data_IF_606469547999
#
_entry.id   IF_606469547999
#
_cell.length_a   1.000
_cell.length_b   1.000
_cell.length_c   1.000
_cell.angle_alpha   90.00
_cell.angle_beta   90.00
_cell.angle_gamma   90.00
#
_symmetry.space_group_name_H-M   'P 1'
#
loop_
_entity.id
_entity.type
_entity.pdbx_description
1 polymer ?
#
# COMPACT_ATOMS: atom_id res chain seq x y z
N UNK A 1 -64.43 6.39 3.79
CA UNK A 1 -63.25 7.47 3.72
C UNK A 1 -62.51 6.96 5.37
N UNK A 2 -61.85 6.03 5.90
CA UNK A 2 -61.40 5.73 7.12
C UNK A 2 -60.25 4.44 6.71
N UNK A 3 -60.07 3.98 6.05
CA UNK A 3 -58.88 3.03 5.24
C UNK A 3 -57.78 3.63 4.84
N UNK A 4 -57.64 4.84 4.54
CA UNK A 4 -57.09 6.03 3.75
C UNK A 4 -55.90 6.42 4.77
N UNK A 5 -57.04 6.99 6.07
CA UNK A 5 -55.88 7.46 7.29
C UNK A 5 -55.18 5.88 7.99
N UNK A 6 -55.42 4.70 7.72
CA UNK A 6 -54.71 4.28 8.69
C UNK A 6 -53.66 3.39 7.92
N UNK A 7 -53.22 3.52 6.23
CA UNK A 7 -52.09 3.33 5.97
C UNK A 7 -51.23 4.54 6.31
N UNK A 8 -51.52 5.64 6.58
CA UNK A 8 -50.31 6.97 6.38
C UNK A 8 -50.11 6.74 7.20
N UNK A 9 -50.89 6.57 8.99
CA UNK A 9 -50.43 6.37 10.37
C UNK A 9 -49.36 4.92 10.39
N UNK A 10 -49.59 4.07 10.04
CA UNK A 10 -48.79 2.70 9.81
C UNK A 10 -47.42 2.96 9.26
N UNK A 11 -47.33 3.67 8.25
CA UNK A 11 -45.81 4.28 7.36
C UNK A 11 -45.09 5.46 8.59
N UNK A 12 -45.97 6.20 9.15
CA UNK A 12 -45.45 7.01 10.37
C UNK A 12 -44.35 6.31 11.43
N UNK A 13 -45.33 5.61 12.03
CA UNK A 13 -44.72 4.72 13.15
C UNK A 13 -43.89 3.82 12.81
N UNK A 14 -43.45 3.25 11.18
CA UNK A 14 -42.79 2.37 10.90
C UNK A 14 -41.40 3.21 10.93
N UNK A 15 -41.04 4.77 10.12
CA UNK A 15 -40.06 5.45 10.49
C UNK A 15 -39.71 5.77 11.81
N UNK A 16 -40.47 6.04 12.85
CA UNK A 16 -40.41 6.02 14.23
C UNK A 16 -39.53 4.97 14.62
N UNK A 17 -40.08 3.56 14.62
CA UNK A 17 -39.33 2.21 15.36
C UNK A 17 -37.96 2.32 14.69
N UNK A 18 -37.75 2.11 13.01
CA UNK A 18 -36.26 2.58 12.97
C UNK A 18 -35.39 3.35 13.38
N UNK A 19 -35.58 4.46 14.31
CA UNK A 19 -34.90 5.36 15.36
C UNK A 19 -34.78 5.41 16.57
N UNK A 20 -35.11 3.95 16.88
CA UNK A 20 -35.57 3.81 18.69
C UNK A 20 -35.88 1.93 18.85
N UNK A 21 -35.42 1.63 17.84
CA UNK A 21 -34.93 -0.01 18.15
C UNK A 21 -33.92 0.04 19.24
N UNK A 22 -33.83 -0.74 20.16
CA UNK A 22 -32.58 -1.01 20.82
C UNK A 22 -31.14 -0.43 20.03
N UNK A 23 -30.29 -0.02 20.13
CA UNK A 23 -28.93 -0.10 19.88
C UNK A 23 -28.43 -1.72 19.87
N UNK A 24 -27.98 -2.59 18.54
CA UNK A 24 -27.63 -3.68 18.94
C UNK A 24 -26.50 -3.63 19.85
N UNK A 25 -26.41 -4.27 20.70
CA UNK A 25 -24.85 -4.16 21.44
C UNK A 25 -24.00 -4.29 20.40
N UNK A 26 -22.58 -3.75 20.61
CA UNK A 26 -21.68 -3.63 19.85
C UNK A 26 -21.32 -5.47 19.77
N UNK A 27 -21.46 -6.32 18.94
CA UNK A 27 -21.57 -7.87 18.78
C UNK A 27 -19.95 -6.87 18.02
N UNK A 28 -19.06 -7.25 18.71
CA UNK A 28 -17.58 -7.66 18.09
C UNK A 28 -18.05 -8.42 16.70
N UNK A 29 -18.53 -7.78 15.46
CA UNK A 29 -18.30 -8.64 14.61
C UNK A 29 -16.55 -8.18 14.40
N UNK A 30 -15.43 -8.82 14.32
CA UNK A 30 -14.13 -8.13 13.67
C UNK A 30 -14.42 -6.75 12.65
N UNK A 31 -14.29 -5.66 13.07
CA UNK A 31 -13.82 -4.73 12.42
C UNK A 31 -12.93 -5.30 11.83
N UNK A 32 -13.35 -4.54 10.16
CA UNK A 32 -12.52 -5.45 9.05
C UNK A 32 -10.88 -4.84 9.59
N UNK A 33 -10.15 -5.73 10.31
CA UNK A 33 -8.94 -4.86 10.64
C UNK A 33 -8.30 -4.57 9.30
N UNK A 34 -7.61 -3.05 10.04
CA UNK A 34 -7.14 -2.32 9.32
C UNK A 34 -5.92 -3.73 8.07
N UNK A 35 -6.88 -3.29 6.95
CA UNK A 35 -5.74 -4.43 6.06
C UNK A 35 -4.49 -4.05 5.66
N UNK A 36 -3.18 -3.74 6.51
CA UNK A 36 -1.89 -3.54 6.20
C UNK A 36 -0.96 -3.48 4.83
N UNK A 37 -2.22 -3.41 3.92
CA UNK A 37 -1.73 -3.62 2.32
C UNK A 37 -0.65 -2.26 2.12
N UNK A 38 -0.39 -1.53 3.16
CA UNK A 38 0.75 -0.58 2.60
C UNK A 38 2.08 -1.25 2.76
N UNK A 39 2.17 -1.95 3.59
CA UNK A 39 3.55 -3.05 3.98
C UNK A 39 4.22 -3.41 2.54
N UNK A 40 3.16 -4.46 2.04
CA UNK A 40 3.09 -5.58 1.29
C UNK A 40 3.61 -5.00 -0.01
N UNK A 41 2.49 -3.98 -0.54
CA UNK A 41 2.75 -3.31 -1.91
C UNK A 41 4.52 -2.54 -1.58
N UNK A 42 5.20 -1.79 -0.52
CA UNK A 42 6.05 -1.27 -0.88
C UNK A 42 7.45 -2.66 -0.79
N UNK A 43 7.17 -3.52 -0.47
CA UNK A 43 7.62 -4.51 0.12
C UNK A 43 8.11 -4.97 -1.67
N UNK A 44 7.07 -5.26 -2.37
CA UNK A 44 6.92 -5.93 -3.99
C UNK A 44 7.88 -4.36 -4.97
N UNK A 45 7.39 -3.59 -4.79
CA UNK A 45 7.96 -2.27 -5.01
C UNK A 45 9.33 -2.10 -4.72
N UNK A 46 10.03 -2.40 -3.56
CA UNK A 46 11.58 -2.03 -3.35
C UNK A 46 12.00 -3.46 -4.10
N UNK A 47 11.61 -4.75 -3.79
CA UNK A 47 12.29 -5.95 -4.33
C UNK A 47 12.13 -5.46 -5.79
N UNK A 48 11.35 -4.97 -6.53
CA UNK A 48 11.33 -5.07 -7.83
C UNK A 48 12.36 -4.16 -8.53
N UNK A 49 12.66 -3.18 -7.98
CA UNK A 49 13.82 -1.95 -7.86
C UNK A 49 15.05 -2.44 -7.62
N UNK A 50 15.04 -3.33 -5.99
CA UNK A 50 16.32 -3.72 -6.41
C UNK A 50 16.76 -4.97 -6.96
N UNK A 51 15.93 -5.22 -7.59
CA UNK A 51 16.01 -6.55 -8.61
C UNK A 51 16.73 -5.95 -9.56
N UNK A 52 16.45 -4.59 -10.84
CA UNK A 52 16.45 -4.03 -11.61
C UNK A 52 18.17 -3.65 -11.06
N UNK A 53 18.18 -3.00 -10.05
CA UNK A 53 19.47 -2.30 -9.58
C UNK A 53 21.01 -3.33 -9.34
N UNK A 54 20.08 -4.93 -9.06
CA UNK A 54 21.24 -5.78 -8.85
C UNK A 54 21.82 -6.41 -10.37
N UNK A 55 20.68 -6.31 -11.52
CA UNK A 55 21.42 -6.54 -12.23
C UNK A 55 22.20 -5.69 -12.34
N UNK A 56 22.69 -4.07 -13.20
CA UNK A 56 23.54 -3.10 -12.80
C UNK A 56 24.71 -3.75 -12.03
N UNK A 57 24.50 -3.92 -10.82
CA UNK A 57 25.41 -4.34 -10.26
C UNK A 57 26.25 -5.67 -10.70
N UNK A 58 25.82 -6.56 -10.95
CA UNK A 58 25.96 -8.09 -11.91
C UNK A 58 27.17 -7.44 -12.88
N UNK A 59 26.23 -6.17 -14.41
CA UNK A 59 27.14 -6.04 -15.12
C UNK A 59 28.21 -5.04 -14.92
N UNK A 60 28.53 -4.72 -13.74
CA UNK A 60 29.37 -3.47 -12.88
C UNK A 60 29.01 -2.51 -14.06
N UNK A 61 27.77 -2.08 -13.99
CA UNK A 61 27.46 -0.34 -14.85
C UNK A 61 27.96 0.51 -13.50
N UNK A 62 28.86 1.43 -13.73
CA UNK A 62 28.89 2.46 -12.84
C UNK A 62 28.03 2.82 -12.07
N UNK A 63 27.42 3.05 -10.69
CA UNK A 63 26.74 4.13 -10.10
C UNK A 63 26.41 5.14 -10.60
N UNK A 64 27.27 6.12 -11.69
CA UNK A 64 26.57 7.27 -11.65
C UNK A 64 26.41 7.03 -13.53
N UNK A 65 25.88 5.79 -13.67
CA UNK A 65 25.34 5.15 -15.11
C UNK A 65 23.45 4.83 -14.57
N UNK A 66 24.05 3.93 -13.18
CA UNK A 66 22.85 3.69 -12.63
C UNK A 66 21.81 4.79 -12.00
N UNK A 67 22.00 5.78 -11.49
CA UNK A 67 21.53 7.18 -11.01
C UNK A 67 21.22 7.39 -12.29
N UNK A 68 21.35 7.74 -13.52
CA UNK A 68 20.50 8.20 -14.81
C UNK A 68 19.02 7.34 -15.21
N UNK A 69 19.32 6.33 -14.98
CA UNK A 69 18.31 5.27 -15.60
C UNK A 69 17.75 4.66 -14.44
N UNK A 70 18.05 4.72 -13.01
CA UNK A 70 16.78 4.86 -11.69
C UNK A 70 15.99 5.71 -12.05
N UNK A 71 16.57 7.04 -12.41
CA UNK A 71 15.66 8.31 -12.52
C UNK A 71 15.06 8.69 -13.38
N UNK A 72 15.06 7.83 -14.34
CA UNK A 72 14.30 7.82 -15.60
C UNK A 72 13.09 6.49 -15.33
N UNK A 73 13.76 5.45 -15.28
CA UNK A 73 12.47 4.52 -14.32
C UNK A 73 11.31 5.00 -13.56
N UNK A 74 12.12 5.73 -12.72
CA UNK A 74 10.99 6.29 -11.67
C UNK A 74 10.24 7.53 -12.48
N UNK A 75 10.28 8.20 -12.95
CA UNK A 75 9.61 9.44 -14.16
C UNK A 75 8.36 8.66 -14.97
N UNK A 76 9.36 7.55 -15.22
CA UNK A 76 7.90 6.28 -16.11
C UNK A 76 7.27 5.82 -15.57
N UNK A 77 7.17 5.93 -14.33
CA UNK A 77 6.17 5.22 -13.39
C UNK A 77 4.97 5.80 -13.25
N UNK A 78 3.50 4.76 -12.97
CA UNK A 78 2.01 5.86 -12.63
C UNK A 78 2.42 6.22 -11.51
N UNK A 79 1.64 6.90 -11.09
CA UNK A 79 1.26 7.85 -9.63
C UNK A 79 1.81 7.06 -8.28
N UNK A 80 1.31 6.14 -8.12
CA UNK A 80 1.63 5.64 -6.98
C UNK A 80 3.24 4.59 -6.46
N UNK A 81 3.04 3.96 -7.66
CA UNK A 81 4.52 3.77 -7.81
C UNK A 81 5.81 4.60 -7.85
N UNK A 82 5.07 6.03 -8.81
CA UNK A 82 6.31 7.05 -9.23
C UNK A 82 6.74 7.49 -7.69
N UNK A 83 5.67 7.98 -6.85
CA UNK A 83 5.63 8.25 -5.14
C UNK A 83 6.71 7.86 -4.33
N UNK A 84 6.66 6.54 -4.09
CA UNK A 84 7.52 5.58 -3.81
C UNK A 84 8.94 5.50 -4.31
N UNK A 85 8.89 5.72 -5.66
CA UNK A 85 10.26 5.14 -6.36
C UNK A 85 11.10 6.55 -6.31
N UNK A 86 10.27 7.98 -6.02
CA UNK A 86 11.26 9.15 -6.24
C UNK A 86 11.29 9.50 -5.11
N UNK A 87 10.14 9.26 -3.73
CA UNK A 87 10.49 9.68 -2.30
C UNK A 87 11.45 8.80 -1.44
N UNK A 88 11.33 7.21 -1.61
CA UNK A 88 11.55 6.56 -1.31
C UNK A 88 13.27 5.45 -1.57
N UNK A 89 12.94 5.56 -2.46
CA UNK A 89 13.90 4.72 -3.46
C UNK A 89 14.95 5.02 -3.68
N UNK A 90 15.16 6.35 -4.99
CA UNK A 90 15.65 6.72 -5.43
C UNK A 90 16.95 7.82 -4.09
N UNK A 91 16.17 8.03 -3.40
CA UNK A 91 17.48 9.12 -2.39
C UNK A 91 17.73 8.37 -1.30
N UNK A 92 17.52 6.68 -1.44
CA UNK A 92 18.42 5.36 -1.48
C UNK A 92 19.08 4.56 -1.95
N UNK A 93 19.49 5.18 -3.43
CA UNK A 93 20.02 4.32 -4.83
C UNK A 93 21.43 4.34 -4.31
N UNK A 94 21.97 5.20 -3.57
CA UNK A 94 23.76 5.15 -3.34
C UNK A 94 23.40 3.54 -2.34
N UNK A 95 22.94 3.55 -1.04
CA UNK A 95 22.83 2.33 -0.03
C UNK A 95 22.06 0.99 -0.96
N UNK A 96 21.22 1.10 -1.87
CA UNK A 96 20.44 -0.05 -2.47
C UNK A 96 21.42 -0.17 -3.18
N UNK A 97 22.35 0.36 -4.66
CA UNK A 97 23.67 0.03 -5.07
C UNK A 97 24.45 -0.68 -4.04
N UNK A 98 25.11 -0.16 -3.05
CA UNK A 98 26.11 -0.31 -2.49
C UNK A 98 25.65 -2.33 -1.66
N UNK A 99 24.85 -1.82 -1.16
CA UNK A 99 24.23 -3.53 -0.38
C UNK A 99 23.89 -4.64 -1.34
N UNK A 100 23.58 -4.16 -2.70
CA UNK A 100 23.26 -5.28 -3.41
C UNK A 100 24.66 -6.19 -4.29
N UNK A 101 25.68 -5.50 -3.66
CA UNK A 101 27.24 -5.64 -3.70
C UNK A 101 27.36 -7.32 -2.81
N UNK A 102 26.17 -7.40 -1.53
CA UNK A 102 26.49 -8.57 -0.43
C UNK A 102 25.46 -9.09 -0.60
N UNK A 103 23.93 -8.58 -0.80
CA UNK A 103 22.35 -8.92 -0.21
C UNK A 103 21.96 -9.28 -1.66
N UNK A 104 21.03 -9.90 -1.83
CA UNK A 104 19.73 -10.60 -2.20
C UNK A 104 18.71 -8.67 -2.41
N UNK A 105 18.12 -8.69 -3.48
CA UNK A 105 17.18 -8.00 -3.35
C UNK A 105 15.44 -8.20 -2.31
N UNK A 106 15.71 -8.98 -1.59
CA UNK A 106 14.69 -9.64 -0.51
C UNK A 106 15.67 -9.13 0.52
N UNK A 107 16.88 -9.78 0.93
CA UNK A 107 17.17 -9.40 2.13
C UNK A 107 17.42 -7.47 2.47
N UNK A 108 18.15 -7.25 1.31
CA UNK A 108 18.08 -5.75 1.37
C UNK A 108 16.47 -5.01 1.71
N UNK A 109 15.56 -5.56 0.67
CA UNK A 109 14.54 -4.61 1.55
C UNK A 109 13.83 -4.74 2.68
N UNK A 110 14.35 -5.96 3.12
CA UNK A 110 14.25 -6.32 4.52
C UNK A 110 15.43 -5.78 5.67
N UNK A 111 16.08 -5.62 5.43
CA UNK A 111 17.24 -4.76 6.02
C UNK A 111 16.77 -3.45 5.58
N UNK A 112 16.09 -2.32 4.98
CA UNK A 112 16.10 -1.09 4.43
C UNK A 112 14.45 -1.03 5.15
N UNK A 113 13.81 -2.00 5.80
CA UNK A 113 12.20 -1.79 6.51
C UNK A 113 11.39 -2.00 5.36
N UNK A 114 11.83 -1.94 4.10
CA UNK A 114 10.63 -1.93 3.21
C UNK A 114 9.63 -3.46 2.87
N UNK A 115 9.96 -4.65 3.52
CA UNK A 115 9.55 -5.46 3.69
C UNK A 115 9.06 -5.66 5.49
N UNK A 116 8.61 -6.51 5.79
CA UNK A 116 8.23 -7.29 7.27
C UNK A 116 9.83 -8.16 7.42
N UNK A 117 10.00 -8.20 8.65
CA UNK A 117 11.07 -9.65 8.96
C UNK A 117 9.72 -11.04 9.09
N UNK A 118 10.19 -11.86 8.29
CA UNK A 118 9.88 -13.13 8.12
C UNK A 118 10.72 -13.79 8.82
#
# INVERSE_FOLDING_TARGET
MKTILILALLSCVALTIYAQGPEPEPTHEPEPEPTDEPDEFKCDVCITFGTIIKDYVDEKVPLEEVKKDADRLCHDLADHLKEICEKDLLPNLDKIYEGLHEHTPEDLCEHLHYCGRH
#
